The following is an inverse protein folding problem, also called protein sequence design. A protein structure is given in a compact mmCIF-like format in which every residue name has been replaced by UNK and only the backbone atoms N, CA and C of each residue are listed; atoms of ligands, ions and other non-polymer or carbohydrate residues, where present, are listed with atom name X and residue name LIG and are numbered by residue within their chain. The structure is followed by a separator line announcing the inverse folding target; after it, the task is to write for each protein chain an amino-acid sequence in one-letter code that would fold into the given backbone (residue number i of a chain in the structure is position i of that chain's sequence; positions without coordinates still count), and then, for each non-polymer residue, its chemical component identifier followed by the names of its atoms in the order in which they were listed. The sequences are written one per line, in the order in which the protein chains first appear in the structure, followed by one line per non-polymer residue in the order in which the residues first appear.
data_IF_777663326063
#
_entry.id   IF_777663326063
#
_cell.length_a   1.000
_cell.length_b   1.000
_cell.length_c   1.000
_cell.angle_alpha   90.00
_cell.angle_beta   90.00
_cell.angle_gamma   90.00
#
_symmetry.space_group_name_H-M   'P 1'
#
loop_
_entity.id
_entity.type
_entity.pdbx_description
1 polymer ?
#
# COMPACT_ATOMS: atom_id res chain seq x y z
N UNK A 1 1.92 3.97 2.73
CA UNK A 1 2.46 2.98 4.14
C UNK A 1 3.19 3.24 4.96
N UNK A 2 2.85 3.22 6.53
CA UNK A 2 3.21 3.59 7.39
C UNK A 2 4.18 1.90 7.97
N UNK A 3 5.70 2.34 8.84
CA UNK A 3 5.80 1.26 9.20
C UNK A 3 4.95 1.08 10.57
N UNK A 4 5.33 -0.44 11.40
CA UNK A 4 4.64 -0.86 12.32
C UNK A 4 5.32 0.01 13.37
N UNK A 5 6.85 0.06 13.32
CA UNK A 5 7.76 1.33 14.62
C UNK A 5 8.73 2.38 13.56
N UNK A 6 9.15 3.03 14.18
CA UNK A 6 10.29 3.89 13.81
C UNK A 6 11.59 2.85 13.23
N UNK A 7 12.23 3.07 11.72
CA UNK A 7 13.47 2.38 11.75
C UNK A 7 14.53 3.55 11.87
N UNK A 8 15.66 3.40 12.02
CA UNK A 8 16.82 3.86 11.35
C UNK A 8 17.17 3.81 9.91
N UNK A 9 17.99 5.07 9.17
CA UNK A 9 18.31 5.11 8.05
C UNK A 9 19.11 3.59 7.80
N UNK A 10 20.66 3.43 8.81
CA UNK A 10 21.34 2.24 8.35
C UNK A 10 20.25 0.60 8.35
N UNK A 11 19.42 0.74 8.99
CA UNK A 11 18.57 -0.59 9.35
C UNK A 11 17.66 -0.75 8.16
N UNK A 12 17.00 0.28 7.55
CA UNK A 12 16.57 -0.09 5.85
C UNK A 12 17.64 -0.05 4.93
N UNK A 13 18.64 0.81 5.18
CA UNK A 13 20.10 0.55 3.78
C UNK A 13 20.16 -0.89 3.94
N UNK A 14 20.58 -1.47 5.41
CA UNK A 14 20.50 -3.17 5.30
C UNK A 14 19.66 -4.16 4.59
N UNK A 15 18.29 -3.39 5.03
CA UNK A 15 16.73 -4.58 4.47
C UNK A 15 17.71 -4.60 3.07
N UNK A 16 18.04 -3.23 2.42
CA UNK A 16 17.70 -3.61 0.97
C UNK A 16 19.35 -3.37 0.16
N UNK A 17 20.15 -3.62 1.26
CA UNK A 17 21.60 -3.50 0.70
C UNK A 17 22.30 -2.65 -0.46
N UNK A 18 21.57 -1.63 0.46
CA UNK A 18 22.08 -0.15 -0.21
C UNK A 18 22.59 0.81 0.30
N UNK A 19 23.58 1.39 -0.05
CA UNK A 19 24.60 3.21 0.20
C UNK A 19 23.77 3.88 0.66
N UNK A 20 24.38 4.66 1.89
CA UNK A 20 23.40 6.02 2.40
C UNK A 20 23.99 7.14 2.61
N UNK A 21 23.73 8.29 2.59
CA UNK A 21 24.16 9.34 2.24
C UNK A 21 22.96 10.12 3.67
N UNK A 22 23.11 10.57 4.95
CA UNK A 22 22.65 10.70 5.98
C UNK A 22 23.20 10.20 7.34
N UNK A 23 22.75 10.69 8.53
CA UNK A 23 22.49 10.44 10.02
C UNK A 23 22.65 8.45 9.85
N UNK A 24 23.10 7.71 10.57
CA UNK A 24 23.01 6.48 10.45
C UNK A 24 21.41 6.47 11.34
N UNK A 25 21.02 7.13 12.63
CA UNK A 25 20.15 7.10 12.98
C UNK A 25 18.91 7.87 12.72
N UNK A 26 19.10 8.48 11.09
CA UNK A 26 17.77 9.44 10.79
C UNK A 26 16.97 8.39 10.77
N UNK A 27 15.63 9.10 11.11
CA UNK A 27 14.35 7.91 11.48
C UNK A 27 13.78 8.40 10.16
N UNK A 28 13.52 6.79 9.80
CA UNK A 28 12.02 6.27 9.19
C UNK A 28 11.12 5.95 9.35
N UNK A 29 9.23 6.38 8.86
CA UNK A 29 8.25 6.07 9.66
C UNK A 29 7.42 5.76 8.63
N UNK A 30 7.88 5.41 7.01
CA UNK A 30 6.69 4.83 6.25
C UNK A 30 7.73 4.89 5.16
N UNK A 31 7.42 4.29 3.76
CA UNK A 31 6.71 4.77 2.17
C UNK A 31 6.17 4.99 1.59
N UNK A 32 5.95 5.85 0.66
CA UNK A 32 4.74 6.30 -0.06
C UNK A 32 5.64 7.43 -1.55
N UNK A 33 4.06 7.23 -2.16
CA UNK A 33 3.97 7.65 -3.51
C UNK A 33 4.53 9.53 -3.65
N UNK A 34 5.22 9.82 -4.61
CA UNK A 34 5.82 11.56 -4.50
C UNK A 34 4.43 11.88 -4.13
N UNK A 35 3.12 12.42 -4.39
CA UNK A 35 2.40 12.94 -4.31
C UNK A 35 1.56 12.72 -2.99
N UNK A 36 1.81 11.74 -2.32
CA UNK A 36 1.20 11.92 -0.35
C UNK A 36 1.97 11.22 0.20
N UNK A 37 3.42 11.76 0.06
CA UNK A 37 4.84 11.15 1.39
C UNK A 37 4.71 12.51 2.05
N UNK A 38 4.90 12.31 3.33
CA UNK A 38 5.15 12.95 4.44
C UNK A 38 6.29 12.95 5.21
N UNK A 39 6.42 13.61 5.92
CA UNK A 39 8.08 13.81 6.82
C UNK A 39 8.17 12.54 7.24
N UNK A 40 9.48 11.47 7.27
CA UNK A 40 9.51 10.66 7.87
C UNK A 40 9.10 9.24 6.79
N UNK A 41 8.63 9.89 5.91
CA UNK A 41 8.26 8.92 4.38
C UNK A 41 9.49 8.74 3.46
N UNK A 42 9.72 7.41 3.11
CA UNK A 42 10.84 6.95 1.69
C UNK A 42 10.33 7.18 0.31
N UNK A 43 10.62 8.18 -0.61
CA UNK A 43 10.02 7.75 -1.89
C UNK A 43 11.32 7.63 -2.78
N UNK A 44 10.79 6.86 -3.90
CA UNK A 44 12.18 6.19 -4.49
C UNK A 44 11.53 7.09 -5.63
N UNK A 45 12.48 7.04 -6.88
CA UNK A 45 12.95 7.76 -8.01
C UNK A 45 14.24 6.95 -8.97
N UNK A 46 13.87 6.68 -10.34
CA UNK A 46 14.79 5.99 -11.05
C UNK A 46 14.78 6.74 -11.93
N UNK A 47 14.41 8.01 -12.61
CA UNK A 47 14.15 8.25 -13.47
C UNK A 47 14.36 10.06 -13.72
N UNK A 48 15.74 10.60 -14.16
CA UNK A 48 16.40 11.93 -13.83
C UNK A 48 15.50 12.84 -13.99
N UNK A 49 14.51 12.87 -14.85
CA UNK A 49 13.13 13.70 -14.81
C UNK A 49 12.13 14.62 -13.65
N UNK A 50 12.46 13.66 -12.71
CA UNK A 50 11.84 13.42 -11.48
C UNK A 50 12.55 13.38 -10.04
N UNK A 51 13.93 13.75 -10.57
CA UNK A 51 14.58 13.61 -9.30
C UNK A 51 14.74 14.62 -8.23
N UNK A 52 14.54 16.09 -9.04
CA UNK A 52 13.75 17.70 -8.38
C UNK A 52 12.94 17.60 -7.48
N UNK A 53 11.84 16.90 -8.21
CA UNK A 53 10.64 16.37 -7.42
C UNK A 53 10.29 15.37 -6.34
N UNK A 54 11.13 14.29 -6.67
CA UNK A 54 11.67 13.66 -5.04
C UNK A 54 12.52 14.74 -4.18
N UNK A 55 13.25 14.91 -4.46
CA UNK A 55 14.27 15.75 -3.78
C UNK A 55 13.56 16.84 -2.89
N UNK A 56 12.83 17.47 -3.82
CA UNK A 56 12.16 18.70 -3.01
C UNK A 56 10.65 18.22 -2.74
N UNK A 57 10.38 17.16 -2.33
CA UNK A 57 8.90 16.43 -2.09
C UNK A 57 8.68 16.53 -0.51
N UNK A 58 7.99 16.43 0.26
CA UNK A 58 7.66 16.36 1.77
C UNK A 58 8.50 14.92 2.19
N UNK A 59 8.91 14.03 1.82
CA UNK A 59 9.41 13.08 2.22
C UNK A 59 10.75 13.05 2.44
N UNK A 60 11.20 12.63 3.97
CA UNK A 60 12.91 13.15 4.60
C UNK A 60 13.20 12.31 3.81
N UNK A 61 13.22 11.01 3.57
CA UNK A 61 14.65 9.94 2.75
C UNK A 61 13.93 9.36 1.04
N UNK A 62 14.95 9.81 0.46
CA UNK A 62 14.47 9.52 -0.91
C UNK A 62 15.63 8.35 -1.00
N UNK A 63 15.12 7.35 -1.86
CA UNK A 63 15.67 6.14 -2.34
C UNK A 63 15.67 6.23 -4.34
N UNK A 64 16.74 6.57 -4.14
CA UNK A 64 17.44 7.11 -5.73
C UNK A 64 19.05 6.52 -6.58
N UNK A 65 18.85 6.39 -8.18
CA UNK A 65 20.12 5.36 -8.64
C UNK A 65 20.95 6.07 -9.33
N UNK A 66 21.20 7.47 -8.57
CA UNK A 66 22.58 7.75 -8.92
C UNK A 66 23.03 8.74 -7.29
N UNK A 67 24.35 9.09 -6.84
CA UNK A 67 24.42 9.92 -5.98
C UNK A 67 24.42 11.26 -6.25
N UNK A 68 23.96 11.89 -5.56
CA UNK A 68 23.40 13.61 -6.09
C UNK A 68 23.77 14.10 -4.65
N UNK A 69 23.97 15.43 -4.67
CA UNK A 69 23.84 16.42 -3.47
C UNK A 69 22.97 16.56 -2.46
N UNK A 70 22.61 15.90 -1.36
CA UNK A 70 21.66 15.60 -0.39
C UNK A 70 21.51 17.04 0.10
N UNK A 71 20.21 17.45 -0.46
CA UNK A 71 19.49 18.46 0.36
C UNK A 71 19.32 18.44 2.11
N UNK A 72 19.68 20.03 2.59
CA UNK A 72 19.27 19.92 4.04
C UNK A 72 17.68 19.21 4.77
N UNK A 73 18.22 18.91 5.77
CA UNK A 73 17.11 17.88 6.34
C UNK A 73 16.54 16.36 5.65
N UNK A 74 17.18 16.12 5.05
CA UNK A 74 17.28 14.61 4.45
C UNK A 74 18.31 13.71 4.19
N UNK A 75 17.73 12.73 3.63
CA UNK A 75 19.04 11.43 3.09
C UNK A 75 18.62 10.85 2.25
N UNK A 76 19.40 10.06 1.39
CA UNK A 76 19.64 9.44 0.35
C UNK A 76 19.68 7.91 0.96
N UNK A 77 18.91 7.04 0.01
CA UNK A 77 19.56 5.97 0.10
C UNK A 77 19.73 5.57 -1.44
N UNK A 78 21.13 5.17 -2.23
CA UNK A 78 21.83 5.02 -3.36
C UNK A 78 21.77 3.68 -3.44
N UNK A 79 20.54 3.30 -4.94
CA UNK A 79 20.70 1.99 -4.97
C UNK A 79 20.61 1.80 -6.80
N UNK A 80 21.10 0.78 -7.46
CA UNK A 80 21.23 0.62 -8.86
C UNK A 80 19.67 0.66 -9.53
N UNK A 81 18.80 0.13 -8.43
CA UNK A 81 17.59 -0.24 -8.95
C UNK A 81 16.42 0.12 -7.63
N UNK A 82 15.93 1.55 -7.69
CA UNK A 82 15.33 1.67 -6.58
C UNK A 82 13.65 1.19 -6.65
N UNK A 83 13.38 0.81 -7.65
CA UNK A 83 11.91 0.15 -8.26
C UNK A 83 12.20 -1.16 -7.70
N UNK A 84 13.01 -2.00 -7.60
CA UNK A 84 13.74 -3.25 -6.85
C UNK A 84 13.44 -3.03 -5.71
N UNK A 85 14.22 -2.31 -5.41
CA UNK A 85 14.52 -1.86 -3.63
C UNK A 85 13.31 -1.50 -2.98
N UNK A 86 12.23 -0.23 -3.75
CA UNK A 86 11.36 -0.16 -2.93
C UNK A 86 10.15 -1.46 -3.01
N UNK A 87 10.16 -2.45 -4.09
CA UNK A 87 9.59 -3.71 -3.89
C UNK A 87 10.17 -4.83 -2.51
N UNK A 88 11.43 -4.70 -2.27
CA UNK A 88 12.01 -5.43 -1.03
C UNK A 88 11.40 -4.76 0.27
N UNK A 89 11.30 -3.80 0.07
CA UNK A 89 10.60 -3.30 1.35
C UNK A 89 9.51 -3.15 1.43
N UNK A 90 8.54 -3.09 0.48
CA UNK A 90 7.22 -3.27 0.13
C UNK A 90 7.06 -5.07 0.88
N UNK A 91 7.60 -5.76 0.56
CA UNK A 91 7.40 -7.02 0.70
C UNK A 91 8.27 -7.77 2.54
N UNK A 92 9.05 -7.28 2.45
CA UNK A 92 9.15 -7.03 4.18
C UNK A 92 8.39 -6.00 5.34
N UNK A 93 7.53 -5.47 4.87
CA UNK A 93 7.19 -4.71 5.65
C UNK A 93 5.29 -5.02 5.83
N UNK A 94 5.42 -5.55 4.26
CA UNK A 94 3.63 -6.26 4.15
C UNK A 94 3.89 -7.44 2.95
N UNK A 95 4.68 -8.67 3.95
CA UNK A 95 4.70 -10.05 3.45
C UNK A 95 3.00 -10.47 3.12
N UNK A 96 3.45 -11.54 1.55
CA UNK A 96 2.06 -11.96 1.39
C UNK A 96 1.41 -13.35 2.38
N UNK A 97 0.48 -12.70 2.90
CA UNK A 97 0.01 -14.18 3.78
C UNK A 97 -1.41 -15.06 3.18
N UNK A 98 -0.91 -16.11 3.56
CA UNK A 98 -2.20 -17.13 3.01
C UNK A 98 -3.39 -17.34 3.43
N UNK A 99 -4.77 -16.93 3.09
CA UNK A 99 -5.63 -17.27 3.90
C UNK A 99 -5.85 -18.86 4.17
N UNK A 100 -6.47 -19.03 5.25
CA UNK A 100 -6.49 -20.51 5.94
C UNK A 100 -8.09 -21.10 5.89
N UNK A 101 -9.03 -20.36 5.67
CA UNK A 101 -10.74 -20.34 5.18
C UNK A 101 -11.26 -19.03 4.58
N UNK A 102 -12.52 -19.03 3.85
CA UNK A 102 -12.70 -18.35 3.51
C UNK A 102 -13.52 -17.12 3.81
N UNK A 103 -13.61 -16.92 4.94
CA UNK A 103 -13.73 -15.85 6.23
C UNK A 103 -12.08 -16.04 7.08
N UNK A 104 -11.11 -15.10 7.24
CA UNK A 104 -10.17 -14.97 7.96
C UNK A 104 -10.57 -14.93 9.65
N UNK A 105 -9.55 -15.38 10.18
CA UNK A 105 -10.33 -15.30 11.93
C UNK A 105 -9.68 -14.65 12.22
N UNK A 106 -8.44 -13.58 11.75
CA UNK A 106 -8.18 -12.19 11.45
C UNK A 106 -9.14 -10.96 11.63
N UNK A 107 -10.17 -11.48 10.47
CA UNK A 107 -11.87 -10.27 9.87
C UNK A 107 -12.37 -10.07 11.16
N UNK A 108 -12.63 -8.37 11.41
CA UNK A 108 -13.47 -8.21 11.90
C UNK A 108 -14.93 -7.76 11.08
N UNK A 109 -15.85 -8.10 11.78
CA UNK A 109 -17.17 -8.14 11.25
C UNK A 109 -18.10 -7.38 11.91
N UNK A 110 -18.96 -6.09 11.96
CA UNK A 110 -19.60 -5.70 12.54
C UNK A 110 -20.90 -6.12 13.21
N UNK A 111 -21.75 -6.16 13.71
CA UNK A 111 -23.27 -6.26 14.66
C UNK A 111 -24.18 -6.46 13.21
N UNK A 112 -24.99 -6.51 12.91
CA UNK A 112 -26.26 -6.74 12.04
C UNK A 112 -26.07 -6.55 10.21
N UNK A 113 -24.29 -7.04 10.17
CA UNK A 113 -24.07 -7.38 8.54
C UNK A 113 -24.22 -8.85 8.49
N UNK A 114 -24.49 -9.15 7.36
CA UNK A 114 -25.00 -10.05 6.22
C UNK A 114 -23.99 -10.64 5.20
N UNK A 115 -23.59 -11.50 5.21
CA UNK A 115 -22.55 -11.76 4.71
C UNK A 115 -23.08 -13.30 3.72
N UNK A 116 -22.82 -13.41 2.99
CA UNK A 116 -23.89 -14.30 1.89
C UNK A 116 -22.79 -15.61 1.58
N UNK A 117 -23.17 -16.59 1.05
CA UNK A 117 -22.32 -17.79 0.67
C UNK A 117 -21.48 -17.27 -0.45
N UNK A 118 -20.33 -17.70 -0.48
CA UNK A 118 -19.09 -17.86 -1.25
C UNK A 118 -18.44 -16.71 -0.87
N UNK A 119 -18.46 -15.56 -0.31
CA UNK A 119 -17.77 -14.19 -0.02
C UNK A 119 -16.30 -15.22 0.93
N UNK A 120 -14.87 -14.26 0.02
CA UNK A 120 -13.94 -14.49 0.49
C UNK A 120 -13.53 -13.14 1.45
N UNK A 121 -13.29 -13.15 2.63
CA UNK A 121 -12.89 -12.46 3.43
C UNK A 121 -11.47 -12.33 3.63
N UNK A 122 -10.26 -11.51 3.32
CA UNK A 122 -9.07 -11.83 3.45
C UNK A 122 -9.05 -11.70 5.25
N UNK A 123 -7.47 -11.63 5.22
CA UNK A 123 -6.77 -11.17 6.33
C UNK A 123 -6.82 -9.71 6.96
N UNK A 124 -6.94 -9.61 8.28
CA UNK A 124 -6.99 -8.27 9.42
C UNK A 124 -7.81 -6.89 8.25
N UNK A 125 -8.89 -8.06 7.60
CA UNK A 125 -10.49 -7.13 6.89
C UNK A 125 -11.14 -6.39 8.01
N UNK A 126 -11.42 -5.55 8.00
CA UNK A 126 -12.33 -4.80 8.86
C UNK A 126 -13.80 -4.15 8.44
N UNK A 127 -14.89 -5.03 8.86
CA UNK A 127 -16.37 -4.49 8.26
C UNK A 127 -17.31 -4.02 9.44
N UNK A 128 -17.77 -2.84 8.98
CA UNK A 128 -18.43 -2.12 9.96
C UNK A 128 -19.94 -2.47 10.59
N UNK A 129 -20.88 -2.36 10.82
CA UNK A 129 -22.52 -2.46 11.12
C UNK A 129 -23.17 -2.67 10.08
N UNK A 130 -23.98 -3.18 9.91
CA UNK A 130 -25.36 -3.41 9.37
C UNK A 130 -24.89 -3.20 7.58
N UNK A 131 -23.83 -4.27 7.40
CA UNK A 131 -23.45 -4.16 6.15
C UNK A 131 -24.39 -5.53 5.23
N UNK A 132 -24.36 -5.31 3.77
CA UNK A 132 -24.68 -6.35 3.40
C UNK A 132 -23.70 -6.62 1.73
N UNK A 133 -23.05 -7.77 2.35
CA UNK A 133 -22.16 -8.46 1.23
C UNK A 133 -22.72 -9.47 0.54
N UNK A 134 -23.21 -9.37 -0.44
CA UNK A 134 -23.33 -10.50 -1.95
C UNK A 134 -22.57 -11.48 -2.10
N UNK A 135 -23.45 -12.54 -2.58
CA UNK A 135 -22.32 -13.57 -2.70
C UNK A 135 -21.54 -13.79 -3.96
N UNK A 136 -20.25 -14.38 -3.89
CA UNK A 136 -19.01 -14.32 -4.41
C UNK A 136 -18.45 -12.96 -4.38
N UNK A 137 -18.13 -12.20 -3.41
CA UNK A 137 -17.73 -10.77 -3.30
C UNK A 137 -16.18 -11.28 -3.03
N UNK A 138 -15.17 -11.14 -3.21
CA UNK A 138 -13.90 -11.29 -2.98
C UNK A 138 -13.35 -10.05 -2.09
N UNK A 139 -13.45 -9.74 -0.67
CA UNK A 139 -12.50 -8.62 -0.02
C UNK A 139 -11.12 -9.04 0.58
N UNK A 140 -10.16 -8.59 -0.15
CA UNK A 140 -8.87 -8.72 -0.25
C UNK A 140 -8.23 -8.10 1.33
N UNK A 141 -6.90 -8.52 1.78
CA UNK A 141 -6.39 -8.43 3.03
C UNK A 141 -6.12 -6.92 3.50
N UNK A 142 -6.37 -6.58 4.69
CA UNK A 142 -6.63 -5.13 5.38
C UNK A 142 -7.23 -4.45 4.45
N UNK A 143 -8.62 -4.30 3.71
CA UNK A 143 -9.41 -3.46 3.39
C UNK A 143 -10.25 -2.88 4.80
N UNK A 144 -10.72 -1.52 4.39
CA UNK A 144 -11.60 -1.18 5.55
C UNK A 144 -13.11 -0.89 5.08
N UNK A 145 -14.03 -1.50 5.74
CA UNK A 145 -15.37 -1.04 5.10
C UNK A 145 -16.37 -0.66 5.84
N UNK A 146 -16.75 0.93 5.83
CA UNK A 146 -17.48 1.46 6.80
C UNK A 146 -18.89 0.71 6.96
N UNK A 147 -19.99 1.27 7.97
CA UNK A 147 -21.09 1.03 8.26
C UNK A 147 -22.08 1.06 7.20
N UNK A 148 -23.11 0.38 7.14
CA UNK A 148 -24.01 0.33 6.13
C UNK A 148 -23.99 0.31 4.47
N UNK A 149 -22.81 -0.40 4.71
CA UNK A 149 -21.89 -0.58 3.01
C UNK A 149 -22.98 -1.56 2.23
N UNK A 150 -23.11 -1.92 1.47
CA UNK A 150 -23.71 -2.66 0.29
C UNK A 150 -22.83 -2.96 -0.35
N UNK A 151 -22.29 -4.20 -0.74
CA UNK A 151 -21.54 -4.54 -2.24
C UNK A 151 -22.09 -5.98 -2.83
N UNK A 152 -22.56 -5.74 -4.14
CA UNK A 152 -23.29 -6.46 -4.73
C UNK A 152 -22.07 -7.70 -5.75
N UNK A 153 -23.12 -8.88 -6.08
CA UNK A 153 -22.71 -10.09 -6.38
C UNK A 153 -21.35 -9.68 -7.44
N UNK A 154 -20.19 -10.61 -6.86
CA UNK A 154 -19.31 -10.84 -8.05
C UNK A 154 -17.95 -9.67 -8.12
N UNK A 155 -18.11 -8.78 -6.73
CA UNK A 155 -17.09 -7.82 -6.83
C UNK A 155 -15.96 -8.00 -6.12
N UNK A 156 -14.05 -7.45 -6.78
CA UNK A 156 -13.48 -8.08 -6.33
C UNK A 156 -13.12 -6.60 -5.62
N UNK A 157 -11.97 -6.50 -4.35
CA UNK A 157 -11.60 -5.33 -3.74
C UNK A 157 -10.34 -5.53 -2.96
N UNK A 158 -9.45 -5.02 -3.61
CA UNK A 158 -8.27 -5.30 -2.89
C UNK A 158 -6.71 -5.93 -3.49
N UNK A 159 -7.26 -5.93 -5.02
CA UNK A 159 -6.48 -6.79 -5.90
C UNK A 159 -5.29 -5.54 -5.87
N UNK A 160 -3.69 -6.29 -6.56
CA UNK A 160 -3.01 -5.62 -6.98
C UNK A 160 -3.45 -4.18 -7.68
N UNK A 161 -3.05 -2.98 -7.57
CA UNK A 161 -2.48 -1.73 -8.61
C UNK A 161 -1.96 -2.34 -9.58
N UNK A 162 -2.44 -2.28 -10.89
CA UNK A 162 -1.82 -2.14 -12.19
C UNK A 162 -0.56 -1.47 -12.59
N UNK A 163 -0.17 -1.85 -12.20
CA UNK A 163 1.16 -0.73 -12.19
C UNK A 163 2.90 -1.86 -12.27
N UNK A 164 3.25 -1.66 -13.64
CA UNK A 164 4.52 -2.42 -13.54
C UNK A 164 5.96 -1.66 -14.59
N UNK A 165 6.78 -1.64 -14.24
CA UNK A 165 7.86 -0.86 -15.18
C UNK A 165 8.64 -1.65 -16.20
N UNK A 166 8.70 -1.11 -17.15
CA UNK A 166 8.83 -1.94 -18.36
C UNK A 166 10.91 -2.68 -18.03
N UNK A 167 11.08 -3.87 -18.67
CA UNK A 167 12.22 -4.10 -18.70
C UNK A 167 12.73 -4.49 -19.90
N UNK A 168 14.26 -5.19 -20.24
CA UNK A 168 14.64 -6.02 -20.94
C UNK A 168 14.01 -7.57 -21.53
N UNK A 169 13.78 -7.96 -20.51
CA UNK A 169 13.18 -9.37 -20.42
C UNK A 169 11.72 -9.46 -20.53
N UNK A 170 11.45 -8.34 -20.00
CA UNK A 170 10.03 -8.77 -19.49
C UNK A 170 9.05 -7.39 -18.93
N UNK A 171 8.40 -7.48 -17.81
CA UNK A 171 8.10 -6.26 -16.73
C UNK A 171 7.51 -6.90 -15.29
N UNK A 172 8.44 -5.53 -14.20
CA UNK A 172 8.57 -6.12 -12.95
C UNK A 172 7.00 -5.54 -12.43
N UNK A 173 6.56 -6.09 -11.86
CA UNK A 173 4.98 -5.71 -11.05
C UNK A 173 5.66 -4.48 -9.87
N UNK A 174 5.36 -3.63 -9.73
CA UNK A 174 5.36 -2.77 -7.99
C UNK A 174 4.24 -3.46 -7.52
N UNK A 175 5.02 -3.91 -6.39
CA UNK A 175 3.91 -4.54 -5.50
C UNK A 175 3.23 -3.29 -4.27
N UNK A 176 1.58 -3.64 -4.18
CA UNK A 176 1.32 -2.96 -3.32
C UNK A 176 1.00 -2.77 -2.19
N UNK A 177 1.50 -2.25 -1.16
CA UNK A 177 1.36 -2.48 0.80
C UNK A 177 0.18 -1.54 0.79
N UNK A 178 -0.39 -0.74 -0.19
CA UNK A 178 -2.05 -0.29 0.11
C UNK A 178 -2.77 -0.94 0.55
N UNK A 179 -4.19 -0.04 0.76
CA UNK A 179 -5.55 -1.32 0.94
C UNK A 179 -7.01 -0.15 0.45
N UNK A 180 -8.03 -0.87 0.78
CA UNK A 180 -9.30 -0.73 0.01
C UNK A 180 -9.82 -0.32 1.65
N UNK A 181 -10.27 1.51 1.24
CA UNK A 181 -11.27 1.96 1.97
C UNK A 181 -12.47 2.15 1.61
N UNK A 182 -13.54 1.88 2.31
CA UNK A 182 -14.93 2.28 1.77
C UNK A 182 -15.91 2.89 2.93
N UNK A 183 -15.92 3.97 2.85
CA UNK A 183 -16.75 4.99 3.73
C UNK A 183 -18.13 4.32 3.98
N UNK A 184 -18.57 5.08 5.11
CA UNK A 184 -20.26 4.89 5.30
C UNK A 184 -21.34 4.73 4.25
N UNK A 185 -22.18 4.06 3.87
CA UNK A 185 -23.05 4.01 3.00
C UNK A 185 -22.80 4.13 1.62
N UNK A 186 -21.62 3.57 1.50
CA UNK A 186 -20.87 3.26 0.10
C UNK A 186 -22.12 1.85 -0.37
N UNK A 187 -22.41 2.01 -2.17
CA UNK A 187 -23.03 0.70 -2.53
C UNK A 187 -22.03 0.90 -3.70
N UNK A 188 -21.31 -0.63 -3.88
CA UNK A 188 -20.87 -0.90 -4.77
C UNK A 188 -21.73 -1.68 -5.66
N UNK A 189 -21.90 -1.62 -7.51
CA UNK A 189 -22.68 -2.51 -7.68
C UNK A 189 -22.06 -3.56 -8.22
N UNK A 190 -22.35 -5.00 -8.91
CA UNK A 190 -22.03 -6.59 -9.18
C UNK A 190 -20.80 -5.71 -9.82
N UNK A 191 -20.27 -7.14 -10.03
CA UNK A 191 -18.80 -6.92 -10.80
C UNK A 191 -18.13 -5.92 -10.68
N UNK A 192 -17.85 -5.39 -9.74
CA UNK A 192 -17.37 -4.24 -9.55
C UNK A 192 -15.92 -4.63 -9.43
N UNK A 193 -14.56 -3.79 -9.99
CA UNK A 193 -13.06 -4.10 -9.21
C UNK A 193 -12.37 -3.12 -8.68
N UNK A 194 -12.32 -2.76 -7.53
CA UNK A 194 -11.26 -1.72 -6.42
C UNK A 194 -9.94 -2.66 -6.62
N UNK A 195 -8.73 -1.71 -6.90
CA UNK A 195 -7.92 -1.94 -6.58
C UNK A 195 -7.05 -1.15 -5.39
N UNK A 196 -6.67 -2.22 -4.73
CA UNK A 196 -5.68 -1.02 -3.69
C UNK A 196 -4.73 -0.42 -4.11
N UNK A 197 -4.52 1.00 -3.01
CA UNK A 197 -3.34 2.01 -3.54
C UNK A 197 -2.26 1.18 -3.07
N UNK A 198 -0.87 1.85 -4.21
CA UNK A 198 0.28 1.15 -4.21
C UNK A 198 0.88 1.05 -2.56
N UNK A 199 1.11 2.08 -2.29
CA UNK A 199 0.93 2.60 -0.61
C UNK A 199 0.32 2.90 0.12
N UNK A 200 -0.66 3.85 -0.31
CA UNK A 200 -1.94 4.27 0.57
C UNK A 200 -3.08 3.94 0.29
N UNK A 201 -4.12 4.54 0.72
CA UNK A 201 -5.58 4.12 0.42
C UNK A 201 -6.13 4.12 -0.83
N UNK A 202 -6.69 3.09 -1.48
CA UNK A 202 -7.66 3.64 -2.15
C UNK A 202 -9.57 4.01 -1.74
N UNK A 203 -9.66 5.06 -1.67
CA UNK A 203 -11.06 5.50 -0.82
C UNK A 203 -11.86 5.53 -1.32
N UNK A 204 -13.22 5.14 -1.63
CA UNK A 204 -14.60 5.62 -1.53
C UNK A 204 -15.55 6.30 -0.83
N UNK A 205 -15.24 7.40 -1.26
CA UNK A 205 -16.25 8.51 -0.53
C UNK A 205 -17.03 7.76 0.26
N UNK A 206 -17.83 8.45 1.75
CA UNK A 206 -19.32 8.28 2.20
C UNK A 206 -20.37 8.53 1.52
N UNK A 207 -21.25 7.82 0.76
CA UNK A 207 -22.89 7.98 0.40
C UNK A 207 -22.48 7.30 -1.07
N UNK A 208 -21.58 6.88 -1.92
CA UNK A 208 -21.13 6.85 -3.40
C UNK A 208 -21.99 5.50 -3.39
N UNK A 209 -22.27 5.62 -4.84
CA UNK A 209 -23.08 4.90 -5.66
C UNK A 209 -22.54 4.46 -6.79
#
# INVERSE_FOLDING_TARGET
MKFPQPYTLEQIATIISAEFDGDVDFPVLGMNEIHVVESGDIVFVDHPKYYDKALNSAATVVLINKKVERPEGKALLISDDPFRDFNKLTQFFKPFESATASIAPSAKIGEGTVVQPNVFIGNNVTIGKNCMIHANVSIYDNAVIGNNVVIHAGSVLGADAFYYKKRATGFDKLRSGGRVVLKDSVELGAACTIDKGVTGDTTIGKGSK
#
